data_IF_306042570630
#
_entry.id   IF_306042570630
#
_cell.length_a   1.000
_cell.length_b   1.000
_cell.length_c   1.000
_cell.angle_alpha   90.00
_cell.angle_beta   90.00
_cell.angle_gamma   90.00
#
_symmetry.space_group_name_H-M   'P 1'
#
loop_
_entity.id
_entity.type
_entity.pdbx_description
1 polymer ?
#
# COMPACT_ATOMS: atom_id res chain seq x y z
N UNK A 1 22.10 29.45 7.84
CA UNK A 1 23.73 29.07 8.16
C UNK A 1 24.62 29.75 8.05
N UNK A 2 25.93 29.87 8.64
CA UNK A 2 26.64 30.40 8.54
C UNK A 2 28.54 29.50 8.58
N UNK A 3 29.09 30.33 7.63
CA UNK A 3 30.24 29.09 7.46
C UNK A 3 31.65 30.57 7.87
N UNK A 4 32.55 30.58 8.87
CA UNK A 4 33.40 31.42 9.45
C UNK A 4 34.32 32.16 8.05
N UNK A 5 34.03 33.24 8.08
CA UNK A 5 34.72 34.20 6.95
C UNK A 5 35.57 35.46 7.40
N UNK A 6 36.92 35.46 7.13
CA UNK A 6 37.63 36.24 7.82
C UNK A 6 37.18 37.61 7.75
N UNK A 7 36.34 38.23 6.99
CA UNK A 7 35.84 39.42 7.20
C UNK A 7 34.16 40.03 8.00
N UNK A 8 34.28 38.59 8.30
CA UNK A 8 32.73 38.58 9.11
C UNK A 8 32.80 38.36 10.47
N UNK A 9 32.74 39.10 11.87
CA UNK A 9 32.68 38.25 13.30
C UNK A 9 31.36 37.84 13.42
N UNK A 10 31.72 36.09 13.88
CA UNK A 10 30.75 35.06 13.78
C UNK A 10 29.42 35.87 15.50
N UNK A 11 29.90 36.47 16.07
CA UNK A 11 29.51 37.13 17.42
C UNK A 11 28.74 37.77 17.03
N UNK A 12 29.22 39.06 16.40
CA UNK A 12 27.94 40.08 15.64
C UNK A 12 27.27 39.59 15.07
N UNK A 13 27.06 38.47 14.36
CA UNK A 13 25.87 37.98 13.82
C UNK A 13 25.05 37.08 14.39
N UNK A 14 25.52 36.15 15.75
CA UNK A 14 24.54 35.81 16.69
C UNK A 14 24.04 36.66 17.62
N UNK A 15 24.70 37.60 17.85
CA UNK A 15 23.87 39.21 18.59
C UNK A 15 22.36 39.27 17.47
N UNK A 16 23.15 40.40 16.43
CA UNK A 16 21.70 40.55 15.82
C UNK A 16 20.63 38.97 15.04
N UNK A 17 21.11 37.98 15.44
CA UNK A 17 20.18 37.04 15.21
C UNK A 17 19.21 36.96 16.43
N UNK A 18 20.12 37.28 17.59
CA UNK A 18 19.28 37.07 19.21
C UNK A 18 17.92 38.12 18.84
N UNK A 19 18.85 39.44 18.55
CA UNK A 19 17.43 40.50 18.57
C UNK A 19 16.60 39.97 17.17
N UNK A 20 16.48 39.55 16.36
CA UNK A 20 15.83 39.38 15.41
C UNK A 20 15.02 37.80 16.05
N UNK A 21 15.33 37.23 16.63
CA UNK A 21 14.84 35.89 17.29
C UNK A 21 13.50 36.68 18.42
N UNK A 22 14.34 37.48 19.18
CA UNK A 22 13.09 37.91 19.99
C UNK A 22 11.90 38.49 19.43
N UNK A 23 11.87 39.38 18.25
CA UNK A 23 10.97 39.77 17.30
C UNK A 23 9.62 39.20 16.26
N UNK A 24 10.85 37.83 16.68
CA UNK A 24 9.96 36.97 15.19
C UNK A 24 8.70 35.99 16.16
N UNK A 25 7.94 35.78 15.38
CA UNK A 25 6.76 34.98 16.00
C UNK A 25 7.28 33.12 15.48
N UNK A 26 8.21 33.23 14.66
CA UNK A 26 8.97 32.29 13.78
C UNK A 26 10.00 31.36 14.37
N UNK A 27 9.93 30.16 15.29
CA UNK A 27 10.91 29.66 15.71
C UNK A 27 12.09 29.42 14.24
N UNK A 28 13.56 30.11 14.98
CA UNK A 28 14.56 30.37 14.32
C UNK A 28 15.85 28.86 15.05
N UNK A 29 15.66 28.26 14.09
CA UNK A 29 17.33 27.67 14.34
C UNK A 29 18.35 28.17 13.16
N UNK A 30 19.69 27.57 14.26
CA UNK A 30 20.87 28.44 13.50
C UNK A 30 21.68 27.02 13.56
N UNK A 31 22.60 27.26 11.95
CA UNK A 31 23.86 26.13 12.02
C UNK A 31 25.11 27.34 11.54
N UNK A 32 25.79 27.02 12.90
CA UNK A 32 27.32 27.66 12.77
C UNK A 32 28.32 26.58 12.50
N UNK A 33 28.49 26.56 11.03
CA UNK A 33 29.73 25.37 10.70
C UNK A 33 31.07 26.20 11.30
N UNK A 34 32.03 24.94 11.89
CA UNK A 34 33.59 25.21 11.83
C UNK A 34 33.42 25.07 13.55
N UNK A 35 34.93 25.39 13.91
CA UNK A 35 35.67 25.03 15.36
C UNK A 35 35.55 26.12 16.32
N UNK A 36 36.82 26.73 16.73
CA UNK A 36 37.25 27.43 17.91
C UNK A 36 36.39 28.73 17.64
N UNK A 37 36.23 28.99 16.08
CA UNK A 37 36.28 30.53 15.70
C UNK A 37 34.78 30.97 15.66
N UNK A 38 33.86 29.57 16.17
CA UNK A 38 32.37 30.37 16.28
C UNK A 38 31.95 29.80 17.62
N UNK A 39 32.74 29.03 18.13
CA UNK A 39 32.24 28.75 19.74
C UNK A 39 31.81 29.75 20.46
N UNK A 40 32.03 31.10 20.88
CA UNK A 40 31.80 31.96 21.37
C UNK A 40 30.51 32.84 20.64
N UNK A 41 30.17 32.31 19.23
CA UNK A 41 28.70 32.46 18.93
C UNK A 41 27.48 31.61 19.51
N UNK A 42 28.09 30.44 19.05
CA UNK A 42 27.34 29.38 19.43
C UNK A 42 26.96 29.42 20.77
N UNK A 43 27.21 29.80 22.10
CA UNK A 43 27.16 30.50 23.19
C UNK A 43 26.36 31.49 23.13
N UNK A 44 26.46 32.41 22.57
CA UNK A 44 25.32 33.54 22.71
C UNK A 44 24.29 33.20 22.13
N UNK A 45 23.90 31.95 21.38
CA UNK A 45 22.78 31.66 20.76
C UNK A 45 22.02 30.72 21.49
N UNK A 46 22.91 29.81 22.28
CA UNK A 46 22.39 28.70 23.33
C UNK A 46 22.10 29.64 24.45
N UNK A 47 22.75 31.09 24.96
CA UNK A 47 22.21 31.21 26.31
C UNK A 47 21.24 31.97 25.83
N UNK A 48 20.49 32.36 24.69
CA UNK A 48 19.68 33.28 24.51
C UNK A 48 17.84 32.11 24.01
N UNK A 49 18.66 30.99 24.14
CA UNK A 49 17.96 30.00 24.01
C UNK A 49 17.28 29.59 22.46
N UNK A 50 18.35 30.05 21.39
CA UNK A 50 18.54 29.69 20.36
C UNK A 50 18.91 28.18 19.65
N UNK A 51 17.96 27.30 18.94
CA UNK A 51 18.98 25.93 18.77
C UNK A 51 20.10 26.38 17.92
N UNK A 52 21.39 26.16 17.98
CA UNK A 52 22.63 26.03 17.04
C UNK A 52 22.98 24.45 16.68
N UNK A 53 23.38 24.37 15.88
CA UNK A 53 24.12 23.30 15.29
C UNK A 53 25.45 23.19 14.73
N UNK A 54 26.28 22.58 14.25
CA UNK A 54 27.06 22.52 13.64
C UNK A 54 27.20 21.96 12.49
N UNK A 55 26.00 21.41 11.58
CA UNK A 55 26.38 21.05 10.78
C UNK A 55 24.65 21.07 10.20
N UNK A 56 24.38 21.15 8.42
CA UNK A 56 23.05 21.87 8.09
C UNK A 56 21.85 20.33 8.33
N UNK A 57 22.67 19.51 8.25
CA UNK A 57 22.24 17.97 8.30
C UNK A 57 21.01 17.69 9.90
N UNK A 58 21.68 18.32 11.01
CA UNK A 58 21.03 18.25 11.88
C UNK A 58 19.72 19.29 12.23
N UNK A 59 19.97 19.81 11.60
CA UNK A 59 18.76 21.25 11.29
C UNK A 59 17.33 20.57 10.79
N UNK A 60 18.11 20.52 9.71
CA UNK A 60 16.93 19.74 8.70
C UNK A 60 16.14 18.23 9.35
N UNK A 61 16.99 17.55 10.08
CA UNK A 61 17.08 16.48 10.54
C UNK A 61 15.15 16.85 12.24
N UNK A 62 15.85 18.10 12.59
CA UNK A 62 15.30 18.33 13.89
C UNK A 62 13.47 19.14 13.12
N UNK A 63 13.53 20.03 11.89
CA UNK A 63 12.38 20.46 11.32
C UNK A 63 11.98 19.46 10.82
N UNK A 64 12.36 18.34 10.62
CA UNK A 64 11.37 17.68 10.00
C UNK A 64 10.55 16.52 10.99
N UNK A 65 11.47 16.16 12.05
CA UNK A 65 11.11 16.01 13.32
C UNK A 65 9.89 16.52 13.88
N UNK A 66 10.23 17.83 14.10
CA UNK A 66 8.92 18.64 14.55
C UNK A 66 7.78 18.78 13.46
N UNK A 67 8.02 18.78 12.43
CA UNK A 67 6.89 19.11 11.31
C UNK A 67 6.05 17.88 11.38
N UNK A 68 7.01 16.44 11.63
CA UNK A 68 6.22 15.40 11.61
C UNK A 68 5.45 15.32 12.51
N UNK A 69 6.17 15.50 13.93
CA UNK A 69 4.96 15.89 15.46
C UNK A 69 3.48 16.40 14.42
N UNK A 70 3.90 17.79 14.95
CA UNK A 70 3.04 18.59 14.25
C UNK A 70 1.66 18.28 13.41
N UNK A 71 2.58 17.52 12.41
CA UNK A 71 1.15 16.39 11.37
C UNK A 71 0.73 15.72 11.52
N UNK A 72 1.15 14.34 13.13
CA UNK A 72 0.80 13.93 13.36
C UNK A 72 -0.16 13.62 14.40
N UNK A 73 0.30 15.00 15.19
CA UNK A 73 -0.96 15.54 15.83
C UNK A 73 -2.16 16.52 15.32
N UNK A 74 -1.95 17.20 14.01
CA UNK A 74 -3.19 17.33 13.09
C UNK A 74 -4.32 15.91 12.44
N UNK A 75 -3.30 15.00 12.43
CA UNK A 75 -4.21 13.54 11.46
C UNK A 75 -4.60 13.11 13.22
N UNK A 76 -4.32 12.80 14.72
CA UNK A 76 -4.77 12.88 15.51
C UNK A 76 -6.39 13.39 15.54
N UNK A 77 -6.23 14.37 15.42
CA UNK A 77 -7.20 15.46 15.56
C UNK A 77 -8.12 15.51 14.62
N UNK A 78 -8.43 14.45 13.30
CA UNK A 78 -9.12 14.29 12.40
C UNK A 78 -9.81 13.50 13.01
N UNK A 79 -11.67 14.06 13.24
CA UNK A 79 -12.38 13.28 13.07
C UNK A 79 -13.06 12.71 12.02
N UNK A 80 -12.92 11.43 11.68
CA UNK A 80 -13.36 11.39 10.18
C UNK A 80 -15.09 11.90 10.18
N UNK A 81 -15.56 12.21 9.18
CA UNK A 81 -17.02 12.41 8.90
C UNK A 81 -17.62 11.24 8.99
N UNK A 82 -18.84 11.12 9.53
CA UNK A 82 -19.56 10.32 9.76
C UNK A 82 -19.74 9.72 8.27
N UNK A 83 -19.35 8.51 7.66
CA UNK A 83 -18.96 7.99 6.25
C UNK A 83 -20.68 7.91 5.83
N UNK A 84 -20.98 9.13 4.71
CA UNK A 84 -22.18 8.93 3.92
C UNK A 84 -21.97 7.30 3.72
N UNK A 85 -23.68 6.40 4.50
CA UNK A 85 -23.33 5.39 3.96
C UNK A 85 -23.65 4.93 2.82
N UNK A 86 -23.22 4.37 2.24
CA UNK A 86 -22.98 4.28 0.70
C UNK A 86 -24.34 3.38 0.27
N UNK A 87 -24.42 4.63 -0.39
CA UNK A 87 -25.82 4.76 -1.62
C UNK A 87 -25.81 3.08 -2.12
N UNK A 88 -26.34 2.01 -1.53
CA UNK A 88 -26.60 0.30 -2.30
C UNK A 88 -25.42 -0.59 -1.26
N UNK A 89 -24.93 0.33 -0.56
CA UNK A 89 -24.45 -0.99 0.40
C UNK A 89 -25.04 -1.93 0.50
N UNK A 90 -25.18 -3.21 0.18
CA UNK A 90 -25.93 -4.48 0.87
C UNK A 90 -25.05 -4.84 1.86
N UNK A 91 -24.97 -3.83 3.09
CA UNK A 91 -23.53 -4.12 3.98
C UNK A 91 -24.47 -5.76 4.31
N UNK A 92 -25.64 -5.91 4.56
CA UNK A 92 -26.53 -7.50 5.10
C UNK A 92 -25.75 -8.40 3.99
N UNK A 93 -25.68 -8.37 2.51
CA UNK A 93 -25.55 -9.46 2.44
C UNK A 93 -24.09 -9.87 1.78
N UNK A 94 -23.36 -9.11 2.11
CA UNK A 94 -21.74 -9.42 2.28
C UNK A 94 -21.68 -10.20 4.25
N UNK A 95 -22.32 -9.67 4.42
CA UNK A 95 -22.10 -10.87 6.23
C UNK A 95 -22.40 -11.90 5.83
N UNK A 96 -24.02 -12.03 5.65
CA UNK A 96 -24.53 -13.46 5.12
C UNK A 96 -23.26 -14.23 4.45
N UNK A 97 -22.82 -13.30 3.60
CA UNK A 97 -21.66 -14.36 3.01
C UNK A 97 -20.13 -15.10 4.17
N UNK A 98 -20.01 -14.25 4.99
CA UNK A 98 -19.04 -14.33 5.86
C UNK A 98 -19.24 -15.15 6.61
N UNK A 99 -20.48 -15.06 7.08
CA UNK A 99 -21.06 -16.05 8.67
C UNK A 99 -21.69 -17.10 7.94
N UNK A 100 -21.74 -17.38 6.50
CA UNK A 100 -22.31 -18.93 6.08
C UNK A 100 -20.32 -19.51 5.98
N UNK A 101 -19.24 -18.68 5.37
CA UNK A 101 -17.95 -19.13 5.63
C UNK A 101 -17.56 -19.68 6.55
N UNK A 102 -17.64 -18.92 7.65
CA UNK A 102 -17.54 -19.09 9.40
C UNK A 102 -17.80 -19.97 9.73
N UNK A 103 -19.68 -20.74 9.43
CA UNK A 103 -20.06 -21.41 10.02
C UNK A 103 -19.54 -23.21 9.16
N UNK A 104 -19.14 -22.85 8.10
CA UNK A 104 -18.16 -24.03 6.98
C UNK A 104 -16.84 -24.10 7.59
N UNK A 105 -16.45 -23.37 8.27
CA UNK A 105 -14.71 -23.08 9.40
C UNK A 105 -14.17 -23.31 7.84
N UNK A 106 -14.15 -22.23 7.17
CA UNK A 106 -13.12 -21.97 6.11
C UNK A 106 -12.86 -20.97 6.39
N UNK A 107 -11.35 -20.39 5.70
CA UNK A 107 -10.65 -19.48 6.03
C UNK A 107 -10.32 -18.55 5.31
N UNK A 108 -10.68 -19.04 4.00
CA UNK A 108 -10.29 -18.65 2.72
C UNK A 108 -11.81 -19.18 1.64
N UNK A 109 -11.84 -17.45 0.92
CA UNK A 109 -12.83 -17.36 -0.04
C UNK A 109 -11.74 -18.19 -1.16
N UNK A 110 -13.31 -18.48 -2.12
CA UNK A 110 -12.86 -18.92 -3.57
C UNK A 110 -12.62 -17.30 -4.31
N UNK A 111 -11.87 -17.24 -5.03
CA UNK A 111 -12.09 -15.89 -6.20
C UNK A 111 -13.61 -15.33 -6.71
N UNK A 112 -14.73 -16.57 -6.91
CA UNK A 112 -16.11 -15.84 -6.99
C UNK A 112 -16.73 -15.61 -5.55
N UNK A 113 -16.47 -15.90 -4.34
CA UNK A 113 -16.74 -15.61 -3.85
C UNK A 113 -16.20 -14.13 -2.82
N UNK A 114 -14.72 -14.04 -3.07
CA UNK A 114 -14.21 -12.71 -2.86
C UNK A 114 -14.67 -11.62 -3.70
N UNK A 115 -14.60 -12.08 -4.98
CA UNK A 115 -15.42 -11.25 -6.35
C UNK A 115 -17.22 -10.49 -5.75
N UNK A 116 -17.91 -11.42 -5.19
CA UNK A 116 -18.96 -11.17 -5.12
C UNK A 116 -18.91 -10.40 -3.36
N UNK A 117 -18.43 -10.47 -2.49
CA UNK A 117 -18.04 -9.95 -1.27
C UNK A 117 -17.64 -8.13 -1.83
N UNK A 118 -16.66 -8.52 -2.56
CA UNK A 118 -16.17 -6.71 -3.18
C UNK A 118 -17.37 -6.00 -3.52
N UNK A 119 -18.04 -6.52 -4.69
CA UNK A 119 -18.90 -6.59 -4.96
C UNK A 119 -20.05 -6.05 -4.08
N UNK A 120 -20.24 -5.95 -3.09
CA UNK A 120 -21.53 -5.95 -2.22
C UNK A 120 -21.00 -4.90 -1.71
N UNK A 121 -19.75 -4.15 -1.35
CA UNK A 121 -19.02 -3.18 -1.23
C UNK A 121 -19.26 -2.38 -2.15
N UNK A 122 -19.16 -2.32 -3.50
CA UNK A 122 -19.10 -1.71 -4.58
C UNK A 122 -17.61 -1.20 -5.20
N UNK A 123 -16.60 -2.05 -4.89
CA UNK A 123 -15.37 -1.90 -5.46
C UNK A 123 -15.83 -2.93 -6.78
N UNK A 124 -14.97 -1.67 -7.69
CA UNK A 124 -15.36 -2.97 -9.27
C UNK A 124 -14.45 -3.42 -9.09
N UNK A 125 -15.10 -5.46 -9.52
CA UNK A 125 -14.21 -6.09 -10.03
C UNK A 125 -14.36 -6.67 -11.29
N UNK A 126 -13.11 -7.22 -11.96
CA UNK A 126 -13.60 -7.67 -13.39
C UNK A 126 -14.21 -9.14 -13.28
N UNK A 127 -15.71 -8.97 -14.17
CA UNK A 127 -15.87 -10.00 -14.73
C UNK A 127 -15.25 -11.52 -14.61
N UNK A 128 -15.51 -12.22 -14.00
CA UNK A 128 -14.58 -13.84 -14.48
C UNK A 128 -15.99 -14.79 -14.19
N UNK A 129 -15.62 -15.80 -14.92
CA UNK A 129 -16.69 -17.10 -15.08
C UNK A 129 -15.77 -18.44 -14.34
N UNK A 130 -16.63 -19.03 -13.88
CA UNK A 130 -15.40 -20.42 -13.53
C UNK A 130 -16.03 -21.12 -14.24
N UNK A 131 -14.46 -22.58 -14.77
CA UNK A 131 -14.84 -23.39 -15.57
C UNK A 131 -14.07 -24.60 -14.87
N UNK A 132 -14.64 -25.89 -15.06
CA UNK A 132 -14.79 -27.47 -14.77
C UNK A 132 -13.64 -27.98 -15.30
N UNK A 133 -13.92 -27.57 -16.57
CA UNK A 133 -13.58 -28.70 -18.26
C UNK A 133 -12.80 -27.86 -19.30
N UNK A 134 -12.35 -28.41 -20.03
CA UNK A 134 -11.41 -27.75 -20.71
C UNK A 134 -12.91 -27.38 -22.03
N UNK A 135 -14.03 -27.89 -22.13
CA UNK A 135 -15.41 -27.70 -22.84
C UNK A 135 -15.48 -26.31 -22.08
N UNK A 136 -15.82 -26.45 -20.76
CA UNK A 136 -16.44 -25.43 -20.45
C UNK A 136 -15.58 -23.70 -20.03
N UNK A 137 -14.45 -24.51 -20.51
CA UNK A 137 -13.56 -22.87 -20.29
C UNK A 137 -13.37 -22.44 -21.77
N UNK A 138 -13.46 -23.59 -22.46
CA UNK A 138 -13.16 -22.48 -24.04
C UNK A 138 -14.66 -21.99 -24.53
N UNK A 139 -15.60 -22.68 -24.11
CA UNK A 139 -16.88 -21.94 -24.57
C UNK A 139 -17.10 -20.56 -23.28
N UNK A 140 -16.48 -20.59 -22.25
CA UNK A 140 -16.38 -19.27 -21.45
C UNK A 140 -15.57 -17.94 -22.03
N UNK A 141 -14.10 -18.80 -22.70
CA UNK A 141 -13.42 -17.86 -23.18
C UNK A 141 -14.06 -17.32 -24.46
N UNK A 142 -14.92 -17.99 -25.35
CA UNK A 142 -15.41 -17.35 -26.46
C UNK A 142 -16.75 -16.50 -26.05
N UNK A 143 -17.30 -16.79 -25.15
CA UNK A 143 -18.73 -15.53 -24.44
C UNK A 143 -17.82 -14.34 -23.73
N UNK A 144 -16.65 -14.92 -23.09
CA UNK A 144 -15.92 -13.03 -22.28
C UNK A 144 -15.30 -12.37 -23.73
N UNK A 145 -14.78 -13.19 -24.68
CA UNK A 145 -13.84 -12.58 -25.84
C UNK A 145 -12.29 -12.73 -25.25
N UNK A 146 -11.55 -13.05 -26.44
CA UNK A 146 -10.54 -12.98 -26.16
C UNK A 146 -9.35 -11.39 -26.06
N UNK A 147 -8.18 -11.24 -26.08
CA UNK A 147 -7.64 -12.49 -25.14
C UNK A 147 -7.95 -12.73 -23.37
N UNK A 148 -8.10 -13.41 -23.02
CA UNK A 148 -8.35 -14.26 -21.38
C UNK A 148 -7.10 -14.41 -20.86
N UNK A 149 -6.94 -14.22 -19.55
CA UNK A 149 -6.40 -15.00 -18.22
C UNK A 149 -7.15 -15.80 -17.61
N UNK A 150 -6.61 -17.18 -17.74
CA UNK A 150 -6.80 -18.22 -16.69
C UNK A 150 -6.27 -18.38 -15.56
N UNK A 151 -6.89 -18.30 -14.64
CA UNK A 151 -6.50 -18.72 -13.03
C UNK A 151 -6.56 -20.48 -12.56
N UNK A 152 -5.57 -21.27 -12.11
CA UNK A 152 -6.39 -22.03 -11.22
C UNK A 152 -7.41 -22.01 -9.86
N UNK A 153 -8.38 -21.97 -9.93
CA UNK A 153 -8.96 -22.13 -8.42
C UNK A 153 -8.65 -23.64 -7.69
N UNK A 154 -8.18 -23.42 -7.13
CA UNK A 154 -8.07 -24.23 -5.60
C UNK A 154 -8.10 -23.63 -3.80
N UNK A 155 -8.91 -24.21 -3.18
CA UNK A 155 -9.20 -23.91 -1.56
C UNK A 155 -7.63 -23.98 -0.68
N UNK A 156 -6.61 -24.73 -1.50
CA UNK A 156 -5.67 -25.01 -1.15
C UNK A 156 -4.31 -24.15 -1.40
N UNK A 157 -4.47 -23.28 -2.90
CA UNK A 157 -4.13 -22.45 -2.76
C UNK A 157 -3.50 -21.17 -1.81
N UNK A 158 -2.70 -20.97 -0.93
CA UNK A 158 -2.40 -19.81 -0.12
C UNK A 158 -2.49 -18.32 -0.56
N UNK A 159 -1.80 -18.84 -1.57
CA UNK A 159 -1.31 -16.88 -2.10
C UNK A 159 -1.79 -17.02 -3.58
N UNK A 160 -3.31 -15.92 -2.99
CA UNK A 160 -3.64 -15.46 -4.98
C UNK A 160 -2.83 -15.40 -6.03
N UNK A 161 -1.40 -15.14 -5.83
CA UNK A 161 -0.21 -14.70 -6.30
C UNK A 161 0.69 -15.32 -6.82
N UNK A 162 0.33 -17.02 -6.77
CA UNK A 162 1.07 -18.06 -7.42
C UNK A 162 1.26 -17.61 -9.04
N UNK A 163 2.21 -17.37 -9.45
CA UNK A 163 2.54 -17.54 -10.71
C UNK A 163 2.76 -18.33 -11.52
N UNK A 164 2.65 -19.83 -11.21
CA UNK A 164 2.29 -21.17 -11.70
C UNK A 164 0.86 -21.34 -11.61
N UNK A 165 0.19 -20.42 -10.93
CA UNK A 165 -1.49 -21.07 -10.98
C UNK A 165 -2.27 -20.15 -11.85
N UNK A 166 -1.26 -19.21 -12.96
CA UNK A 166 -1.80 -18.66 -13.95
C UNK A 166 -1.10 -18.51 -15.33
N UNK A 167 -2.27 -18.40 -16.32
CA UNK A 167 -1.55 -17.98 -17.56
C UNK A 167 -2.44 -17.01 -18.26
N UNK A 168 -1.90 -16.23 -18.68
CA UNK A 168 -1.94 -14.73 -19.05
C UNK A 168 -2.05 -14.05 -20.44
N UNK A 169 -2.94 -13.62 -20.82
CA UNK A 169 -2.63 -13.50 -22.83
C UNK A 169 -3.31 -13.94 -23.52
N UNK A 170 -4.01 -15.32 -22.99
CA UNK A 170 -4.57 -16.65 -24.23
C UNK A 170 -5.45 -15.59 -25.46
N UNK A 171 -4.70 -15.82 -26.54
CA UNK A 171 -5.08 -14.91 -27.31
C UNK A 171 -6.13 -16.13 -28.22
N UNK A 172 -5.85 -17.14 -28.11
CA UNK A 172 -7.33 -18.17 -28.94
C UNK A 172 -7.78 -19.39 -28.21
N UNK A 173 -8.67 -19.79 -28.42
CA UNK A 173 -9.47 -21.09 -27.57
C UNK A 173 -8.45 -21.76 -27.34
N UNK A 174 -8.00 -22.49 -28.89
CA UNK A 174 -6.99 -23.50 -28.74
C UNK A 174 -5.93 -23.51 -27.08
N UNK A 175 -5.03 -22.14 -26.99
CA UNK A 175 -4.28 -22.15 -26.02
C UNK A 175 -5.08 -21.86 -24.51
N UNK A 176 -6.20 -21.75 -24.40
CA UNK A 176 -7.22 -21.52 -23.23
C UNK A 176 -7.09 -23.55 -23.29
N UNK A 177 -7.73 -24.27 -23.77
CA UNK A 177 -7.51 -25.39 -24.02
C UNK A 177 -6.29 -26.06 -22.89
N UNK A 178 -5.42 -25.68 -23.96
CA UNK A 178 -4.26 -26.23 -23.08
C UNK A 178 -3.15 -25.62 -21.96
N UNK A 179 -3.37 -24.34 -21.47
CA UNK A 179 -3.61 -23.72 -20.65
C UNK A 179 -3.75 -24.37 -18.86
N UNK A 180 -5.30 -24.73 -19.27
CA UNK A 180 -6.28 -25.77 -18.29
C UNK A 180 -5.45 -27.12 -18.37
N UNK A 181 -5.22 -27.83 -19.20
CA UNK A 181 -4.37 -29.13 -19.24
C UNK A 181 -2.98 -28.93 -18.21
N UNK A 182 -2.48 -27.68 -18.76
CA UNK A 182 -1.03 -27.62 -18.57
C UNK A 182 -0.75 -26.82 -16.51
N UNK A 183 -1.79 -26.28 -16.85
CA UNK A 183 -2.28 -26.06 -15.16
C UNK A 183 -2.87 -27.00 -14.09
N UNK A 184 -3.80 -28.07 -14.79
CA UNK A 184 -3.95 -29.22 -13.93
C UNK A 184 -2.49 -29.79 -13.57
N UNK A 185 -2.04 -29.93 -14.78
CA UNK A 185 -1.42 -31.45 -14.59
C UNK A 185 -0.26 -30.64 -13.84
N UNK A 186 0.72 -30.03 -14.48
CA UNK A 186 1.63 -28.94 -13.44
C UNK A 186 1.27 -29.14 -11.52
N UNK A 187 -0.22 -28.48 -11.27
CA UNK A 187 -0.40 -28.80 -10.01
C UNK A 187 -0.47 -30.13 -9.35
N UNK A 188 -0.70 -31.14 -10.14
CA UNK A 188 -0.59 -32.54 -9.18
C UNK A 188 0.17 -33.03 -9.77
N UNK A 189 1.49 -33.03 -10.11
CA UNK A 189 2.78 -33.06 -9.98
C UNK A 189 3.32 -32.69 -9.13
N UNK A 190 3.29 -31.50 -8.97
CA UNK A 190 3.87 -30.42 -7.93
C UNK A 190 3.10 -30.76 -5.99
N UNK A 191 1.87 -30.71 -5.96
CA UNK A 191 1.44 -30.49 -4.87
C UNK A 191 -0.02 -32.00 -5.36
N UNK A 192 0.16 -33.26 -5.21
CA UNK A 192 -0.56 -33.80 -5.07
C UNK A 192 -1.98 -33.88 -4.37
N UNK A 193 -1.77 -33.35 -3.05
CA UNK A 193 -2.49 -33.71 -2.07
C UNK A 193 -3.82 -32.54 -2.08
N UNK A 194 -3.71 -31.11 -3.22
CA UNK A 194 -4.31 -30.15 -3.45
C UNK A 194 -5.30 -30.33 -4.39
N UNK A 195 -6.55 -30.03 -3.75
CA UNK A 195 -8.40 -29.61 -4.45
C UNK A 195 -7.71 -29.08 -5.72
N UNK A 196 -8.34 -29.62 -6.89
CA UNK A 196 -8.30 -28.77 -7.79
C UNK A 196 -9.97 -28.50 -8.26
N UNK A 197 -10.67 -27.36 -7.82
CA UNK A 197 -11.88 -26.73 -8.45
C UNK A 197 -12.31 -26.69 -9.54
N UNK A 198 -11.63 -25.98 -10.45
CA UNK A 198 -11.17 -25.68 -12.01
C UNK A 198 -10.33 -24.61 -12.01
N UNK A 199 -10.91 -23.56 -12.61
CA UNK A 199 -10.51 -22.59 -13.62
C UNK A 199 -11.10 -21.39 -13.24
N UNK A 200 -10.83 -20.31 -12.89
CA UNK A 200 -11.50 -18.76 -13.25
C UNK A 200 -10.89 -18.11 -14.52
N UNK A 201 -11.68 -17.94 -15.32
CA UNK A 201 -11.25 -17.12 -17.08
C UNK A 201 -12.09 -15.70 -16.49
N UNK A 202 -11.22 -15.18 -16.75
CA UNK A 202 -11.18 -13.27 -17.51
C UNK A 202 -10.73 -12.80 -18.44
N UNK A 203 -11.07 -11.25 -18.41
CA UNK A 203 -10.79 -11.15 -19.69
C UNK A 203 -9.29 -10.08 -19.49
N UNK A 204 -8.46 -10.27 -20.46
CA UNK A 204 -6.82 -10.13 -19.99
C UNK A 204 -7.13 -8.43 -20.43
N UNK A 205 -6.84 -8.00 -19.41
CA UNK A 205 -6.79 -5.96 -19.23
C UNK A 205 -4.87 -6.04 -18.92
N UNK A 206 -4.99 -5.29 -20.10
CA UNK A 206 -3.47 -4.37 -20.26
C UNK A 206 -3.98 -3.24 -20.50
N UNK A 207 -3.50 -2.64 -19.15
CA UNK A 207 -2.86 -1.37 -19.15
C UNK A 207 -1.61 -0.54 -19.51
N UNK A 208 -1.36 -0.51 -20.79
CA UNK A 208 0.31 -0.35 -21.15
C UNK A 208 0.49 1.06 -19.90
N UNK A 209 0.50 2.03 -19.71
CA UNK A 209 0.38 3.02 -18.72
C UNK A 209 -0.14 2.62 -17.51
N UNK A 210 -0.67 1.52 -17.07
CA UNK A 210 -1.44 1.65 -15.77
C UNK A 210 -0.33 1.21 -14.79
N UNK A 211 -0.45 1.60 -13.53
CA UNK A 211 0.58 1.27 -12.14
C UNK A 211 -0.57 0.41 -11.50
N UNK A 212 -0.11 -0.61 -11.11
CA UNK A 212 -0.81 -1.70 -10.03
C UNK A 212 -0.39 -1.19 -8.99
N UNK A 213 -1.40 -1.48 -7.80
CA UNK A 213 -1.61 -1.46 -6.47
C UNK A 213 -1.87 -2.34 -6.00
N UNK A 214 -1.49 -3.01 -4.67
CA UNK A 214 -1.90 -3.41 -3.83
C UNK A 214 -2.82 -2.74 -2.83
N UNK A 215 -3.81 -3.13 -2.18
CA UNK A 215 -4.14 -2.89 -0.57
C UNK A 215 -4.66 -3.91 -0.30
N UNK A 216 -3.83 -3.90 0.89
CA UNK A 216 -4.18 -5.16 1.97
C UNK A 216 -5.17 -4.70 3.55
N UNK A 217 -5.82 -5.44 3.57
CA UNK A 217 -5.89 -5.58 5.12
C UNK A 217 -5.92 -6.61 6.13
N UNK A 218 -5.65 -6.12 7.10
CA UNK A 218 -4.79 -6.99 8.42
C UNK A 218 -5.48 -6.77 9.08
N UNK A 219 -5.54 -7.50 10.19
CA UNK A 219 -6.02 -7.44 11.85
C UNK A 219 -4.59 -7.45 12.41
N UNK A 220 -4.47 -6.31 12.71
CA UNK A 220 -3.11 -6.29 14.19
C UNK A 220 -3.36 -5.74 15.46
N UNK A 221 -3.28 -7.01 16.18
CA UNK A 221 -3.16 -7.59 17.64
C UNK A 221 -3.77 -6.37 18.87
N UNK A 222 -2.89 -4.72 18.69
CA UNK A 222 -2.77 -4.05 18.98
C UNK A 222 -3.52 -2.92 18.62
N UNK A 223 -3.53 -2.80 17.04
CA UNK A 223 -3.91 -1.61 16.51
C UNK A 223 -5.66 -1.74 15.66
N UNK A 224 -5.67 -3.21 16.30
CA UNK A 224 -7.04 -3.53 15.15
C UNK A 224 -7.04 -3.90 13.87
N UNK A 225 -8.10 -3.57 13.02
CA UNK A 225 -7.63 -3.02 11.59
C UNK A 225 -6.53 -2.29 10.95
N UNK A 226 -5.67 -2.47 10.25
CA UNK A 226 -4.78 -1.90 9.48
C UNK A 226 -4.84 -2.13 7.78
N UNK A 227 -4.72 -0.74 6.92
CA UNK A 227 -5.21 -0.96 6.08
C UNK A 227 -3.22 -0.47 5.82
N UNK A 228 -2.85 -1.59 4.58
CA UNK A 228 -1.53 -1.51 3.77
C UNK A 228 -2.05 -1.00 2.34
N UNK A 229 -0.78 -0.06 1.90
CA UNK A 229 -1.21 0.61 0.46
C UNK A 229 0.41 0.57 0.14
N UNK A 230 0.46 -0.39 -1.17
CA UNK A 230 2.14 -0.44 -1.74
C UNK A 230 1.80 -0.58 -3.27
N UNK A 231 2.79 -0.98 -4.04
CA UNK A 231 3.10 -1.29 -4.97
C UNK A 231 2.33 -2.76 -5.25
N UNK A 232 1.88 -2.68 -6.60
CA UNK A 232 1.68 -3.89 -6.68
C UNK A 232 2.14 -5.05 -7.89
N UNK A 233 1.42 -6.17 -8.16
CA UNK A 233 2.71 -7.29 -9.32
C UNK A 233 3.43 -7.74 -8.64
N UNK A 234 4.57 -7.79 -9.37
CA UNK A 234 6.28 -8.67 -8.98
C UNK A 234 7.21 -7.20 -8.75
N UNK A 235 6.76 -5.91 -9.11
CA UNK A 235 7.28 -5.03 -8.40
C UNK A 235 7.19 -4.48 -7.14
N UNK A 236 6.16 -5.04 -6.85
CA UNK A 236 5.65 -4.58 -5.26
C UNK A 236 6.72 -5.74 -4.43
N UNK A 237 6.42 -6.97 -4.87
CA UNK A 237 7.73 -7.81 -4.15
C UNK A 237 8.94 -7.60 -3.74
N UNK A 238 9.59 -6.94 -5.20
CA UNK A 238 10.64 -6.53 -5.23
C UNK A 238 11.33 -5.04 -4.44
N UNK A 239 10.33 -4.34 -4.56
CA UNK A 239 10.39 -2.79 -3.89
C UNK A 239 10.44 -3.03 -2.46
N UNK A 240 8.85 -3.72 -1.62
CA UNK A 240 8.54 -4.06 -0.51
C UNK A 240 8.41 -2.24 0.38
N UNK A 241 7.92 -1.39 -0.94
CA UNK A 241 7.34 -0.45 -0.53
C UNK A 241 6.15 0.10 -0.13
N UNK A 242 5.64 0.34 1.10
CA UNK A 242 4.20 0.28 1.22
C UNK A 242 4.07 1.43 2.42
N UNK A 243 2.87 1.97 2.03
CA UNK A 243 2.46 3.00 3.43
C UNK A 243 1.67 2.31 4.53
N UNK A 244 1.29 2.44 5.52
CA UNK A 244 0.50 2.06 6.74
C UNK A 244 -0.66 2.57 7.08
N UNK A 245 -2.00 2.89 7.22
CA UNK A 245 -2.71 3.40 7.84
C UNK A 245 -3.72 3.22 8.56
N UNK A 246 -4.73 3.71 9.93
CA UNK A 246 -5.57 3.33 10.28
C UNK A 246 -7.01 3.36 9.97
N UNK A 247 -7.90 2.58 9.83
CA UNK A 247 -9.24 3.12 9.46
C UNK A 247 -9.89 4.03 10.90
N UNK A 248 -10.72 4.66 10.83
CA UNK A 248 -11.07 4.83 9.23
C UNK A 248 -10.60 6.07 8.56
N UNK A 249 -10.23 6.12 7.16
CA UNK A 249 -9.22 6.90 6.60
C UNK A 249 -10.56 8.21 6.04
N UNK A 250 -9.30 9.68 6.11
CA UNK A 250 -9.90 10.57 5.95
C UNK A 250 -9.75 10.89 3.99
#
# INVERSE_FOLDING_TARGET
MLSPLALVSPQAVAEGLVDIARNSRTTLCCCFMGGAQVAGARQILEEAGIPVFRTPDTVIELFHNISTYYQNQKLLLQVPSPGRPMAGGRSGSGRVLVDALIAERRRVLSRMEAHALLHTYGVPVRPSMVAHTATEAMFVAEQIGLPVDVHLESPDLADAFDEQAVRRKLTSIESVRTALHDLVEARRQGAPEQRIHGVTIAPHGEHPHGRQFMVKVLRDPVFGPVILLGAGGSQGEALRDHAVALPPLN
#
